data_IF_813518215867
#
_entry.id   IF_813518215867
#
_cell.length_a   1.000
_cell.length_b   1.000
_cell.length_c   1.000
_cell.angle_alpha   90.00
_cell.angle_beta   90.00
_cell.angle_gamma   90.00
#
_symmetry.space_group_name_H-M   'P 1'
#
loop_
_entity.id
_entity.type
_entity.pdbx_description
1 polymer ?
#
# COMPACT_ATOMS: atom_id res chain seq x y z
N UNK A 1 17.35 11.54 -49.36
CA UNK A 1 16.40 10.23 -49.35
C UNK A 1 17.05 9.68 -47.72
N UNK A 2 17.93 9.62 -47.06
CA UNK A 2 18.50 9.41 -45.98
C UNK A 2 18.64 10.16 -44.74
N UNK A 3 18.56 11.41 -44.78
CA UNK A 3 18.46 12.63 -43.91
C UNK A 3 16.66 12.56 -44.20
N UNK A 4 16.16 12.39 -44.85
CA UNK A 4 14.57 12.79 -44.44
C UNK A 4 14.21 11.57 -43.50
N UNK A 5 14.76 10.46 -44.12
CA UNK A 5 14.55 9.08 -42.95
C UNK A 5 15.27 9.83 -41.76
N UNK A 6 16.16 10.24 -41.25
CA UNK A 6 16.93 10.51 -40.40
C UNK A 6 16.17 11.51 -39.52
N UNK A 7 15.52 12.52 -40.24
CA UNK A 7 14.50 13.50 -39.28
C UNK A 7 13.09 13.18 -38.72
N UNK A 8 12.79 12.34 -39.44
CA UNK A 8 11.64 11.55 -38.95
C UNK A 8 11.36 10.90 -37.61
N UNK A 9 12.71 9.95 -38.26
CA UNK A 9 12.81 9.01 -36.96
C UNK A 9 13.29 9.96 -35.34
N UNK A 10 13.64 11.39 -35.39
CA UNK A 10 14.22 12.04 -34.71
C UNK A 10 12.96 12.80 -33.92
N UNK A 11 12.01 13.13 -35.07
CA UNK A 11 10.47 13.50 -34.37
C UNK A 11 9.70 12.69 -33.67
N UNK A 12 9.59 11.16 -34.04
CA UNK A 12 9.25 10.34 -33.68
C UNK A 12 9.32 9.93 -32.29
N UNK A 13 11.05 10.56 -31.80
CA UNK A 13 11.35 10.05 -30.54
C UNK A 13 11.45 11.39 -29.60
N UNK A 14 11.31 12.32 -30.13
CA UNK A 14 11.07 13.82 -29.59
C UNK A 14 9.22 14.03 -29.14
N UNK A 15 8.59 13.36 -29.81
CA UNK A 15 7.22 13.32 -29.60
C UNK A 15 7.13 11.97 -28.55
N UNK A 16 7.32 11.06 -28.44
CA UNK A 16 8.13 10.65 -26.60
C UNK A 16 8.07 10.63 -25.97
N UNK A 17 9.05 11.45 -25.97
CA UNK A 17 9.57 11.84 -25.10
C UNK A 17 8.57 12.85 -24.16
N UNK A 18 8.23 13.77 -24.96
CA UNK A 18 7.27 14.88 -24.57
C UNK A 18 5.86 14.26 -23.90
N UNK A 19 5.15 12.84 -24.58
CA UNK A 19 4.14 12.07 -23.95
C UNK A 19 4.40 11.52 -22.50
N UNK A 20 6.05 11.44 -22.15
CA UNK A 20 6.88 10.76 -21.56
C UNK A 20 6.60 11.54 -19.78
N UNK A 21 6.81 13.12 -20.16
CA UNK A 21 7.41 13.91 -19.20
C UNK A 21 6.08 14.65 -18.81
N UNK A 22 5.43 14.98 -19.88
CA UNK A 22 3.83 15.13 -19.49
C UNK A 22 3.22 14.01 -18.50
N UNK A 23 2.68 12.60 -18.89
CA UNK A 23 2.51 12.05 -17.96
C UNK A 23 2.81 12.23 -16.81
N UNK A 24 4.66 11.73 -16.47
CA UNK A 24 5.19 12.21 -15.55
C UNK A 24 4.64 13.34 -14.47
N UNK A 25 4.78 14.72 -14.92
CA UNK A 25 4.18 15.64 -14.77
C UNK A 25 2.96 15.67 -13.85
N UNK A 26 1.16 15.12 -14.82
CA UNK A 26 0.46 14.84 -14.15
C UNK A 26 0.49 14.23 -13.41
N UNK A 27 1.00 13.52 -13.62
CA UNK A 27 1.15 12.51 -12.04
C UNK A 27 2.06 12.90 -10.85
N UNK A 28 2.91 13.73 -11.36
CA UNK A 28 3.65 14.55 -9.81
C UNK A 28 2.92 14.98 -8.84
N UNK A 29 1.82 16.04 -9.21
CA UNK A 29 0.81 16.60 -7.98
C UNK A 29 0.18 15.83 -6.92
N UNK A 30 0.01 14.46 -7.87
CA UNK A 30 -0.84 13.71 -6.79
C UNK A 30 0.21 12.85 -5.91
N UNK A 31 1.39 12.48 -6.66
CA UNK A 31 2.50 11.98 -5.52
C UNK A 31 2.82 13.33 -4.59
N UNK A 32 2.88 14.18 -4.86
CA UNK A 32 3.20 14.94 -3.76
C UNK A 32 2.24 14.76 -2.83
N UNK A 33 1.10 14.71 -3.01
CA UNK A 33 -0.18 14.71 -2.56
C UNK A 33 0.34 13.80 -1.23
N UNK A 34 0.39 12.62 -2.03
CA UNK A 34 0.58 11.20 -1.22
C UNK A 34 2.20 11.48 -0.48
N UNK A 35 2.67 12.04 -0.73
CA UNK A 35 4.06 11.97 0.27
C UNK A 35 3.82 13.60 1.22
N UNK A 36 2.77 14.07 1.28
CA UNK A 36 2.85 15.09 2.55
C UNK A 36 1.48 14.20 2.91
N UNK A 37 0.97 13.54 2.97
CA UNK A 37 0.24 12.48 3.16
C UNK A 37 0.39 11.97 4.50
N UNK A 38 1.62 11.15 3.56
CA UNK A 38 2.32 10.41 4.58
C UNK A 38 3.16 10.68 5.57
N UNK A 39 3.94 12.52 5.20
CA UNK A 39 4.41 13.03 6.29
C UNK A 39 3.90 13.35 7.39
N UNK A 40 2.52 13.47 6.90
CA UNK A 40 1.94 14.18 7.97
C UNK A 40 1.48 12.87 8.61
N UNK A 41 1.07 11.93 8.39
CA UNK A 41 0.83 10.58 9.12
C UNK A 41 2.29 10.43 10.23
N UNK A 42 3.52 10.35 9.43
CA UNK A 42 4.63 10.03 10.42
C UNK A 42 4.60 10.92 11.53
N UNK A 43 4.31 12.15 11.28
CA UNK A 43 4.29 13.35 12.55
C UNK A 43 3.03 12.54 13.74
N UNK A 44 2.19 12.07 13.96
CA UNK A 44 1.84 11.12 14.83
C UNK A 44 3.01 9.63 15.51
N UNK A 45 3.38 9.78 16.52
CA UNK A 45 4.46 8.98 17.42
C UNK A 45 3.33 7.86 17.68
N UNK A 46 2.88 7.35 16.34
CA UNK A 46 2.66 6.05 16.28
C UNK A 46 3.79 4.93 16.72
N UNK A 47 4.10 3.95 17.01
CA UNK A 47 4.96 2.89 17.30
C UNK A 47 4.90 2.23 15.78
N UNK A 48 6.21 2.77 15.11
CA UNK A 48 6.90 2.34 13.82
C UNK A 48 7.67 1.82 13.81
N UNK A 49 7.54 0.53 12.94
CA UNK A 49 9.05 -0.12 12.58
C UNK A 49 10.05 0.85 12.12
N UNK A 50 11.39 1.72 12.71
CA UNK A 50 11.88 2.31 11.79
C UNK A 50 12.71 2.18 10.85
N UNK A 51 12.53 1.08 9.80
CA UNK A 51 12.90 0.29 9.17
C UNK A 51 12.15 0.79 7.44
N UNK A 52 13.13 1.33 6.14
CA UNK A 52 12.20 1.41 4.67
C UNK A 52 11.43 -0.11 4.57
N UNK A 53 10.26 0.61 4.89
CA UNK A 53 8.82 -0.09 4.53
C UNK A 53 8.87 -1.28 3.33
N UNK A 54 9.62 -0.94 2.09
CA UNK A 54 9.74 -1.97 1.41
C UNK A 54 10.79 -2.70 1.43
N UNK A 55 12.44 -2.70 2.37
CA UNK A 55 13.13 -3.44 2.75
C UNK A 55 12.72 -4.24 3.17
N UNK A 56 11.28 -3.84 4.73
CA UNK A 56 10.37 -4.78 4.99
C UNK A 56 10.08 -5.95 4.73
N UNK A 57 9.07 -5.67 3.98
CA UNK A 57 7.92 -6.31 3.16
C UNK A 57 9.22 -6.78 2.22
N UNK A 58 9.76 -6.53 1.61
CA UNK A 58 10.88 -7.55 0.78
C UNK A 58 11.66 -8.77 1.64
N UNK A 59 11.86 -8.46 2.59
CA UNK A 59 13.02 -9.16 3.69
C UNK A 59 11.49 -10.01 4.24
N UNK A 60 10.61 -9.78 4.81
CA UNK A 60 9.35 -10.55 5.27
C UNK A 60 9.35 -11.73 3.98
N UNK A 61 8.98 -11.33 2.82
CA UNK A 61 8.47 -12.41 1.52
C UNK A 61 9.62 -12.94 1.35
N UNK A 62 11.32 -12.84 1.60
CA UNK A 62 12.59 -13.69 0.88
C UNK A 62 12.51 -14.76 2.05
N UNK A 63 12.12 -14.08 3.50
CA UNK A 63 12.38 -15.25 4.66
C UNK A 63 11.35 -16.13 4.50
N UNK A 64 9.94 -15.92 4.34
CA UNK A 64 8.77 -16.74 3.49
C UNK A 64 9.10 -17.82 2.87
N UNK A 65 9.88 -17.28 1.47
CA UNK A 65 9.95 -17.84 0.42
C UNK A 65 10.79 -18.96 0.58
N UNK A 66 12.35 -18.74 1.30
CA UNK A 66 13.32 -19.26 1.63
C UNK A 66 12.75 -20.37 2.78
N UNK A 67 11.88 -20.02 3.70
CA UNK A 67 12.14 -21.07 4.68
C UNK A 67 11.04 -22.44 4.13
N UNK A 68 10.14 -21.67 3.04
CA UNK A 68 9.10 -22.42 2.71
C UNK A 68 9.72 -23.93 1.86
N UNK A 69 9.89 -24.92 2.99
CA UNK A 69 9.98 -26.74 2.71
C UNK A 69 8.90 -26.85 2.57
N UNK A 70 8.74 -28.63 1.95
CA UNK A 70 8.16 -28.91 1.94
C UNK A 70 7.36 -29.62 3.54
N UNK A 71 7.83 -29.22 4.50
CA UNK A 71 7.59 -30.25 5.45
C UNK A 71 7.07 -29.14 6.28
N UNK A 72 6.81 -27.64 5.98
CA UNK A 72 6.59 -26.32 6.52
C UNK A 72 6.08 -25.34 5.24
N UNK A 73 5.05 -25.80 4.57
CA UNK A 73 3.81 -25.10 3.56
C UNK A 73 4.14 -23.75 4.32
N UNK A 74 4.61 -22.73 3.29
CA UNK A 74 4.19 -21.17 3.78
C UNK A 74 3.24 -20.58 3.90
N UNK A 75 1.75 -21.41 3.78
CA UNK A 75 0.69 -21.15 4.97
C UNK A 75 0.85 -21.27 6.11
N UNK A 76 1.56 -22.43 6.51
CA UNK A 76 2.01 -22.38 8.34
C UNK A 76 2.71 -21.31 8.92
N UNK A 77 3.65 -20.70 8.02
CA UNK A 77 4.60 -19.96 7.80
C UNK A 77 4.05 -18.19 8.31
N UNK A 78 2.96 -17.94 7.60
CA UNK A 78 1.82 -17.00 7.18
C UNK A 78 0.78 -17.22 8.69
N UNK A 79 0.75 -18.23 8.80
CA UNK A 79 -0.21 -18.46 10.19
C UNK A 79 0.46 -18.05 11.50
N UNK A 80 1.81 -18.60 11.55
CA UNK A 80 2.95 -18.36 12.82
C UNK A 80 3.48 -16.75 12.69
N UNK A 81 3.38 -16.19 11.58
CA UNK A 81 4.04 -14.92 11.52
C UNK A 81 2.31 -14.20 12.01
N UNK A 82 1.45 -13.97 11.38
CA UNK A 82 -0.15 -13.38 12.40
C UNK A 82 -0.39 -13.75 13.74
N UNK A 83 0.15 -15.14 14.38
CA UNK A 83 -0.47 -14.98 15.69
C UNK A 83 0.77 -14.62 16.37
N UNK A 84 2.07 -14.62 15.90
CA UNK A 84 3.21 -13.54 16.30
C UNK A 84 2.93 -12.13 16.48
N UNK A 85 2.25 -11.28 15.15
CA UNK A 85 1.55 -10.35 15.42
C UNK A 85 0.71 -9.88 16.00
N UNK A 86 0.31 -10.81 16.40
CA UNK A 86 -1.38 -10.47 17.35
C UNK A 86 -0.81 -9.95 18.53
N UNK A 87 0.16 -10.73 18.72
CA UNK A 87 0.88 -10.63 20.52
C UNK A 87 1.05 -9.47 20.92
N UNK A 88 1.79 -8.77 19.41
CA UNK A 88 2.73 -7.53 19.33
C UNK A 88 1.64 -6.63 19.58
N UNK A 89 0.37 -6.82 18.60
CA UNK A 89 -1.09 -5.62 18.46
C UNK A 89 -1.44 -5.91 19.60
N UNK A 90 -1.66 -7.02 20.74
CA UNK A 90 -2.38 -6.94 22.14
C UNK A 90 -1.59 -6.12 23.07
N UNK A 91 -0.46 -5.79 22.52
CA UNK A 91 0.83 -5.17 23.82
C UNK A 91 0.74 -3.71 23.43
N UNK A 92 0.78 -3.30 22.03
CA UNK A 92 1.18 -2.08 21.74
C UNK A 92 -0.22 -1.14 21.59
N UNK A 93 -1.30 -2.02 21.69
CA UNK A 93 -2.62 -1.43 21.64
C UNK A 93 -3.11 -0.70 20.04
N UNK A 94 -2.08 -0.24 19.64
CA UNK A 94 -1.95 0.95 18.75
C UNK A 94 -0.78 0.48 17.95
N UNK A 95 -1.06 0.12 16.42
CA UNK A 95 -0.46 -0.38 15.53
C UNK A 95 0.41 -0.01 14.34
N UNK A 96 0.84 0.59 13.54
CA UNK A 96 1.19 0.99 11.82
C UNK A 96 2.32 -0.10 11.11
N UNK A 97 1.49 -0.51 10.65
CA UNK A 97 2.05 -1.90 9.71
C UNK A 97 1.81 -0.61 8.21
N UNK A 98 3.22 -0.67 7.49
CA UNK A 98 3.51 -0.20 6.05
C UNK A 98 3.18 -1.85 4.98
N UNK A 99 2.15 -1.36 4.67
CA UNK A 99 1.80 -2.39 3.17
C UNK A 99 2.18 -2.41 2.49
N UNK A 100 3.20 -2.17 1.42
CA UNK A 100 3.65 -1.65 0.32
C UNK A 100 4.40 -0.26 0.04
N UNK A 101 3.04 0.13 -0.06
CA UNK A 101 3.16 2.07 -0.10
C UNK A 101 2.00 2.41 1.19
N UNK A 102 1.40 1.84 1.29
CA UNK A 102 0.09 2.19 2.80
C UNK A 102 -0.22 2.38 3.65
N UNK A 103 -0.01 3.16 4.64
CA UNK A 103 -0.18 3.00 6.08
C UNK A 103 -0.86 2.24 6.67
N UNK A 104 -0.88 1.27 7.31
CA UNK A 104 -2.51 0.52 8.29
C UNK A 104 -2.52 0.83 9.37
N UNK A 105 -3.38 1.24 10.07
CA UNK A 105 -3.47 1.50 11.31
C UNK A 105 -4.34 0.32 11.77
N UNK A 106 -3.72 -0.43 12.91
CA UNK A 106 -4.67 -1.13 13.60
C UNK A 106 -4.82 -0.49 15.19
N UNK A 107 -6.23 -0.60 15.13
CA UNK A 107 -6.97 -0.03 16.58
C UNK A 107 -7.15 -1.22 17.23
N UNK A 108 -6.77 -1.91 18.23
CA UNK A 108 -6.69 -3.02 19.78
C UNK A 108 -7.80 -2.29 20.64
N UNK A 109 -7.97 -1.66 21.24
CA UNK A 109 -8.58 -1.02 22.09
C UNK A 109 -10.21 -0.98 21.42
N UNK A 110 -11.58 -1.28 21.75
CA UNK A 110 -13.06 -1.12 21.52
C UNK A 110 -12.92 -0.12 21.64
N UNK A 111 -12.81 1.24 23.07
CA UNK A 111 -13.30 2.46 23.03
C UNK A 111 -12.46 3.33 21.79
N UNK A 112 -11.49 2.97 21.17
CA UNK A 112 -10.56 3.65 20.53
C UNK A 112 -11.48 3.41 18.74
N UNK A 113 -11.69 2.23 18.40
CA UNK A 113 -12.55 1.71 17.39
C UNK A 113 -14.15 2.34 17.60
N UNK A 114 -14.33 2.70 18.31
CA UNK A 114 -16.27 2.99 18.41
C UNK A 114 -16.33 4.36 18.11
N UNK A 115 -14.66 5.42 18.48
CA UNK A 115 -14.67 6.30 18.09
C UNK A 115 -14.45 6.61 16.44
N UNK A 116 -13.45 5.76 16.28
CA UNK A 116 -13.36 5.97 14.94
C UNK A 116 -14.48 5.60 14.07
N UNK A 117 -15.03 4.17 14.63
CA UNK A 117 -15.99 3.88 13.76
C UNK A 117 -17.60 4.53 13.83
N UNK A 118 -17.81 5.52 14.51
CA UNK A 118 -18.58 6.48 14.92
C UNK A 118 -18.31 7.92 14.04
N UNK A 119 -17.09 8.05 13.64
CA UNK A 119 -16.90 9.14 12.72
C UNK A 119 -17.67 9.48 11.27
N UNK A 120 -18.52 9.64 10.46
CA UNK A 120 -18.85 9.44 9.19
C UNK A 120 -17.84 10.92 8.46
N UNK A 121 -17.26 11.27 8.79
CA UNK A 121 -16.53 12.50 7.97
C UNK A 121 -14.75 11.58 7.82
N UNK A 122 -14.35 10.53 8.69
CA UNK A 122 -13.06 10.50 8.65
C UNK A 122 -12.82 8.68 7.87
N UNK A 123 -13.87 8.25 7.83
CA UNK A 123 -13.96 6.48 6.82
C UNK A 123 -15.30 6.83 5.90
N UNK A 124 -13.63 6.79 4.46
CA UNK A 124 -13.96 6.10 3.20
C UNK A 124 -14.04 5.02 2.72
N UNK A 125 -14.55 4.20 2.40
CA UNK A 125 -14.30 3.15 1.54
C UNK A 125 -12.48 3.24 0.57
N UNK A 126 -12.35 2.02 1.54
CA UNK A 126 -11.03 2.00 1.16
C UNK A 126 -11.02 1.26 -0.43
N UNK A 127 -9.39 1.58 -1.22
CA UNK A 127 -9.20 1.14 -2.28
C UNK A 127 -9.61 -0.60 -2.41
N UNK A 128 -9.38 -0.98 -1.45
CA UNK A 128 -8.86 -2.39 -0.68
C UNK A 128 -10.67 -3.30 -1.10
N UNK A 129 -11.34 -2.63 -1.04
CA UNK A 129 -13.07 -2.70 -1.44
C UNK A 129 -13.13 -3.35 -3.10
N UNK A 130 -12.40 -2.36 -3.76
CA UNK A 130 -12.09 -2.78 -5.43
C UNK A 130 -11.78 -4.10 -5.40
N UNK A 131 -10.48 -4.39 -4.81
CA UNK A 131 -9.96 -5.35 -5.16
C UNK A 131 -11.03 -7.12 -4.83
N UNK A 132 -12.00 -6.49 -3.69
CA UNK A 132 -12.80 -7.93 -2.88
C UNK A 132 -13.84 -7.75 -3.86
N UNK A 133 -14.15 -6.76 -4.79
CA UNK A 133 -15.35 -6.36 -5.78
C UNK A 133 -15.13 -7.78 -6.46
N UNK A 134 -14.14 -8.59 -7.46
CA UNK A 134 -14.33 -9.34 -8.42
C UNK A 134 -14.25 -10.87 -7.76
N UNK A 135 -14.63 -10.84 -6.39
CA UNK A 135 -14.87 -12.14 -5.51
C UNK A 135 -15.80 -11.93 -5.47
N UNK A 136 -16.55 -10.94 -4.36
CA UNK A 136 -18.00 -11.02 -3.60
C UNK A 136 -18.54 -10.16 -4.72
N UNK A 137 -18.55 -10.26 -5.85
CA UNK A 137 -19.15 -9.58 -6.55
C UNK A 137 -20.26 -7.76 -6.11
N UNK A 138 -20.76 -6.99 -6.54
CA UNK A 138 -21.32 -5.82 -6.64
C UNK A 138 -22.48 -6.08 -5.28
N UNK A 139 -21.50 -6.86 -4.26
CA UNK A 139 -22.88 -6.96 -3.44
C UNK A 139 -23.29 -6.22 -1.89
N UNK A 140 -23.75 -6.28 -0.76
CA UNK A 140 -23.78 -5.02 0.07
C UNK A 140 -22.77 -4.23 0.71
N UNK A 141 -21.56 -5.07 0.73
CA UNK A 141 -20.17 -4.81 1.18
C UNK A 141 -19.33 -3.42 0.13
N UNK A 142 -19.87 -3.57 -1.48
CA UNK A 142 -19.61 -2.69 -2.07
C UNK A 142 -20.77 -1.53 -2.69
N UNK A 143 -21.99 -2.21 -2.54
CA UNK A 143 -22.97 -1.20 -3.15
C UNK A 143 -23.77 -0.38 -2.54
N UNK A 144 -23.47 0.12 -1.05
CA UNK A 144 -23.88 1.10 -0.52
C UNK A 144 -22.73 2.60 -0.34
N UNK A 145 -23.24 3.30 -1.89
CA UNK A 145 -22.46 4.75 -1.19
C UNK A 145 -23.49 5.54 -1.28
#
# INVERSE_FOLDING_TARGET
MEEEKRTSWRMGLYTILIIGVYMILKRMPTFLKILKKTVLLQRCTIPTFNCSNLLFYISGLLSIYRQSRPDAPAFCLILQAAFGYSRVVIKEKIFCLYVLFKPFVIFHKPETAEIVLSSTKLIDKSKEYELLSPWMGKGLFVGFV
#
